data_IF_839538444963
#
_entry.id   IF_839538444963
#
_cell.length_a   1.000
_cell.length_b   1.000
_cell.length_c   1.000
_cell.angle_alpha   90.00
_cell.angle_beta   90.00
_cell.angle_gamma   90.00
#
_symmetry.space_group_name_H-M   'P 1'
#
loop_
_entity.id
_entity.type
_entity.pdbx_description
1 polymer ?
#
# COMPACT_ATOMS: atom_id res chain seq x y z
N UNK A 1 15.17 5.57 -11.17
CA UNK A 1 15.18 3.92 -10.91
C UNK A 1 14.54 3.01 -10.46
N UNK A 2 14.00 1.97 -11.29
CA UNK A 2 12.87 1.33 -10.99
C UNK A 2 13.03 0.78 -9.91
N UNK A 3 13.82 -0.08 -9.10
CA UNK A 3 14.02 -0.99 -7.84
C UNK A 3 13.48 0.53 -6.86
N UNK A 4 14.17 1.34 -6.88
CA UNK A 4 13.34 2.69 -5.55
C UNK A 4 12.01 2.78 -5.66
N UNK A 5 11.22 2.50 -7.12
CA UNK A 5 9.50 2.51 -6.88
C UNK A 5 8.81 1.15 -6.63
N UNK A 6 9.76 0.02 -6.95
CA UNK A 6 9.46 -1.46 -6.00
C UNK A 6 9.65 -1.48 -4.31
N UNK A 7 10.60 -0.60 -4.13
CA UNK A 7 10.53 -0.72 -2.63
C UNK A 7 10.16 0.34 -1.68
N UNK A 8 9.20 1.98 -2.58
CA UNK A 8 8.39 2.65 -2.26
C UNK A 8 7.38 1.70 -2.18
N UNK A 9 6.64 1.24 -3.26
CA UNK A 9 5.76 0.39 -3.47
C UNK A 9 5.42 -0.69 -2.32
N UNK A 10 6.63 -1.71 -2.06
CA UNK A 10 6.35 -2.35 -0.69
C UNK A 10 6.32 -2.24 0.25
N UNK A 11 7.29 -0.44 0.57
CA UNK A 11 6.78 0.18 1.91
C UNK A 11 5.61 0.33 2.40
N UNK A 12 4.51 0.82 0.82
CA UNK A 12 3.44 1.27 1.07
C UNK A 12 2.00 0.08 1.24
N UNK A 13 2.50 -1.38 0.94
CA UNK A 13 2.21 -2.58 1.12
C UNK A 13 2.43 -2.88 2.23
N UNK A 14 3.27 -2.92 3.54
CA UNK A 14 3.92 -2.94 4.46
C UNK A 14 2.52 -2.03 5.38
N UNK A 15 2.47 -0.59 5.15
CA UNK A 15 1.85 -0.04 5.60
C UNK A 15 0.84 -0.11 5.65
N UNK A 16 -0.60 -0.87 4.77
CA UNK A 16 -1.85 -1.14 4.22
C UNK A 16 -1.75 -2.33 5.28
N UNK A 17 -0.97 -3.23 5.65
CA UNK A 17 -1.05 -4.90 6.01
C UNK A 17 -1.35 -4.35 7.59
N UNK A 18 0.25 -3.54 7.99
CA UNK A 18 -0.19 -2.92 9.25
C UNK A 18 -1.62 -2.26 9.99
N UNK A 19 -2.78 -1.16 8.66
CA UNK A 19 -3.99 -0.68 8.66
C UNK A 19 -5.10 -1.72 8.98
N UNK A 20 -4.77 -2.64 8.23
CA UNK A 20 -5.94 -3.91 8.20
C UNK A 20 -5.66 -5.12 9.51
N UNK A 21 -4.94 -5.22 10.22
CA UNK A 21 -4.28 -5.33 11.24
C UNK A 21 -4.78 -5.22 12.24
N UNK A 22 -4.57 -3.55 12.27
CA UNK A 22 -5.32 -2.67 13.33
C UNK A 22 -6.73 -2.35 13.26
N UNK A 23 -7.42 -2.47 12.04
CA UNK A 23 -8.52 -2.27 11.78
C UNK A 23 -9.34 -3.52 12.19
N UNK A 24 -8.51 -4.71 12.28
CA UNK A 24 -9.35 -6.07 12.44
C UNK A 24 -9.65 -5.93 14.19
N UNK A 25 -8.24 -5.69 14.64
CA UNK A 25 -8.29 -5.32 15.91
C UNK A 25 -9.27 -4.63 16.52
N UNK A 26 -9.45 -3.20 16.40
CA UNK A 26 -9.99 -2.41 16.57
C UNK A 26 -11.93 -3.04 16.50
N UNK A 27 -11.75 -3.44 15.64
CA UNK A 27 -13.53 -4.22 15.14
C UNK A 27 -13.62 -5.39 16.34
N UNK A 28 -12.71 -5.97 16.66
CA UNK A 28 -12.57 -6.78 17.90
C UNK A 28 -13.15 -6.94 19.00
N UNK A 29 -12.74 -5.50 19.32
CA UNK A 29 -12.77 -4.25 20.76
C UNK A 29 -13.78 -3.88 20.60
N UNK A 30 -14.72 -3.80 19.18
CA UNK A 30 -15.82 -3.32 19.37
C UNK A 30 -15.97 -1.14 18.73
N UNK A 31 -14.67 -1.35 18.33
CA UNK A 31 -14.36 0.06 18.29
C UNK A 31 -14.69 -0.02 16.57
N UNK A 32 -15.52 0.28 16.02
CA UNK A 32 -16.10 -0.20 14.89
C UNK A 32 -15.86 1.46 13.85
N UNK A 33 -16.21 2.79 14.51
CA UNK A 33 -15.43 3.78 13.87
C UNK A 33 -13.98 3.83 13.16
N UNK A 34 -13.26 3.20 14.73
CA UNK A 34 -11.80 3.43 14.66
C UNK A 34 -11.16 2.32 13.65
N UNK A 35 -11.76 1.31 13.80
CA UNK A 35 -11.85 0.31 12.60
C UNK A 35 -11.59 0.82 11.03
N UNK A 36 -12.91 0.91 10.65
CA UNK A 36 -13.43 2.17 9.48
C UNK A 36 -11.99 3.00 8.73
N UNK A 37 -11.58 3.92 9.89
CA UNK A 37 -10.61 4.65 9.55
C UNK A 37 -9.33 4.53 9.54
N UNK A 38 -9.09 2.68 10.43
CA UNK A 38 -7.92 2.03 9.94
C UNK A 38 -8.20 1.39 8.76
N UNK A 39 -9.37 0.82 7.99
CA UNK A 39 -9.58 0.42 6.24
C UNK A 39 -9.67 1.06 5.61
N UNK A 40 -10.08 3.00 6.05
CA UNK A 40 -9.60 3.38 4.79
C UNK A 40 -8.40 3.93 4.45
N UNK A 41 -7.85 4.20 5.52
CA UNK A 41 -6.13 3.86 5.57
C UNK A 41 -5.42 3.02 4.92
N UNK A 42 -5.54 1.58 5.15
CA UNK A 42 -5.21 0.58 4.25
C UNK A 42 -5.45 0.55 3.03
N UNK A 43 -6.65 1.08 2.37
CA UNK A 43 -6.94 1.48 0.62
C UNK A 43 -6.25 2.36 0.38
N UNK A 44 -5.70 3.70 0.78
CA UNK A 44 -5.36 4.58 0.60
C UNK A 44 -3.76 3.89 -0.02
N UNK A 45 -3.04 2.94 1.21
CA UNK A 45 -2.07 2.74 1.24
C UNK A 45 -1.84 2.02 -0.04
N UNK A 46 -2.41 1.07 -0.28
CA UNK A 46 -2.86 0.42 -0.97
C UNK A 46 -2.70 0.80 -2.50
N UNK A 47 -3.33 1.48 -2.64
CA UNK A 47 -3.84 2.58 -3.94
C UNK A 47 -2.30 2.98 -4.17
N UNK A 48 -1.99 3.68 -3.26
CA UNK A 48 -0.46 4.48 -3.11
C UNK A 48 0.94 3.14 -3.99
N UNK A 49 0.99 1.93 -3.04
CA UNK A 49 1.50 0.85 -3.73
C UNK A 49 1.55 0.53 -4.81
N UNK A 50 0.07 0.56 -5.32
CA UNK A 50 -0.10 -0.17 -6.94
C UNK A 50 0.25 0.61 -7.54
N UNK A 51 0.28 2.44 -7.41
CA UNK A 51 0.62 3.56 -8.00
C UNK A 51 1.88 3.67 -8.47
N UNK A 52 2.69 2.90 -7.18
CA UNK A 52 4.44 2.81 -7.32
C UNK A 52 4.70 1.75 -8.14
N UNK A 53 4.04 0.47 -8.19
CA UNK A 53 4.29 -0.41 -9.04
C UNK A 53 4.48 -0.39 -10.05
N UNK A 54 2.84 0.14 -10.73
CA UNK A 54 2.18 0.30 -12.28
C UNK A 54 4.11 1.11 -12.46
N UNK A 55 4.04 2.36 -11.79
CA UNK A 55 5.72 3.59 -12.41
C UNK A 55 6.86 2.23 -12.99
N UNK A 56 7.16 1.79 -11.31
CA UNK A 56 8.36 0.57 -11.59
C UNK A 56 8.09 -0.28 -12.83
N UNK A 57 7.51 -0.54 -13.11
CA UNK A 57 6.85 -1.50 -14.14
C UNK A 57 7.59 -0.74 -15.84
N UNK A 58 6.80 0.52 -15.97
CA UNK A 58 6.81 1.51 -16.77
C UNK A 58 8.29 1.74 -17.05
N UNK A 59 8.97 2.25 -15.62
CA UNK A 59 10.14 2.71 -16.34
C UNK A 59 11.14 0.84 -16.50
N UNK A 60 11.04 0.14 -16.07
CA UNK A 60 11.16 -1.12 -16.14
C UNK A 60 11.41 -1.72 -17.38
N UNK A 61 10.28 -1.48 -18.14
CA UNK A 61 9.54 -1.91 -19.35
C UNK A 61 10.12 -0.83 -20.60
N UNK A 62 10.41 0.75 -20.03
CA UNK A 62 11.02 1.99 -20.73
C UNK A 62 12.28 1.71 -21.25
N UNK A 63 13.28 1.24 -20.12
CA UNK A 63 14.63 0.89 -19.73
C UNK A 63 14.95 -0.33 -20.49
N UNK A 64 14.41 -1.26 -20.96
CA UNK A 64 14.39 -2.68 -21.24
C UNK A 64 14.27 -2.67 -23.00
N UNK A 65 13.89 -1.37 -23.02
CA UNK A 65 13.98 -0.97 -24.70
C UNK A 65 14.55 -0.53 -25.61
N UNK A 66 15.66 0.15 -24.75
CA UNK A 66 17.55 0.29 -25.00
C UNK A 66 18.26 -0.76 -25.17
#
# INVERSE_FOLDING_TARGET
MAKQAHMDAARHHNEAAGHHLNAAEKHDMGNHDEAHKHSQKAHESSTAAHGKSTDAHTKSASSAKK
#
